data_IF_701283846508
#
_entry.id   IF_701283846508
#
_cell.length_a   1.000
_cell.length_b   1.000
_cell.length_c   1.000
_cell.angle_alpha   90.00
_cell.angle_beta   90.00
_cell.angle_gamma   90.00
#
_symmetry.space_group_name_H-M   'P 1'
#
loop_
_entity.id
_entity.type
_entity.pdbx_description
1 polymer ?
#
# COMPACT_ATOMS: atom_id res chain seq x y z
N UNK A 1 10.65 9.86 -20.11
CA UNK A 1 10.85 8.81 -20.95
C UNK A 1 10.77 8.55 -22.15
N UNK A 2 12.11 7.47 -22.73
CA UNK A 2 11.51 6.99 -24.22
C UNK A 2 10.79 6.73 -25.17
N UNK A 3 10.52 7.86 -26.33
CA UNK A 3 9.21 7.41 -27.13
C UNK A 3 9.24 5.87 -26.97
N UNK A 4 7.75 5.35 -26.73
CA UNK A 4 7.47 4.13 -26.65
C UNK A 4 7.57 3.41 -25.04
N UNK A 5 8.11 3.90 -24.25
CA UNK A 5 7.79 3.58 -22.69
C UNK A 5 6.38 3.80 -22.37
N UNK A 6 6.35 2.42 -21.81
CA UNK A 6 4.31 2.20 -20.84
C UNK A 6 4.80 2.36 -19.64
N UNK A 7 3.65 3.52 -19.08
CA UNK A 7 3.49 3.54 -17.68
C UNK A 7 2.40 1.94 -17.35
N UNK A 8 2.37 1.53 -16.69
CA UNK A 8 1.08 0.45 -16.18
C UNK A 8 1.13 0.96 -15.02
N UNK A 9 -0.28 1.00 -14.49
CA UNK A 9 -0.47 1.48 -13.26
C UNK A 9 -1.67 0.12 -12.55
N UNK A 10 -1.46 -0.23 -11.00
CA UNK A 10 -1.79 -1.16 -10.80
C UNK A 10 -2.73 -0.41 -9.49
N UNK A 11 -3.69 -0.56 -9.13
CA UNK A 11 -4.35 -0.03 -7.79
C UNK A 11 -5.49 -1.30 -7.49
N UNK A 12 -5.48 -1.58 -6.38
CA UNK A 12 -6.81 -2.56 -5.67
C UNK A 12 -7.31 -2.24 -4.26
N UNK A 13 -8.33 -2.45 -4.24
CA UNK A 13 -8.62 -2.51 -2.70
C UNK A 13 -9.36 -3.43 -2.08
N UNK A 14 -9.98 -3.49 -0.71
CA UNK A 14 -10.47 -4.49 -0.07
C UNK A 14 -11.23 -4.30 0.83
N UNK A 15 -12.53 -4.14 1.51
CA UNK A 15 -13.02 -3.88 2.15
C UNK A 15 -12.87 -5.10 3.48
N UNK A 16 -11.92 -6.12 3.04
CA UNK A 16 -11.73 -7.07 4.44
C UNK A 16 -10.77 -5.84 5.34
N UNK A 17 -11.11 -6.05 6.53
CA UNK A 17 -10.10 -5.53 7.48
C UNK A 17 -9.09 -6.94 8.46
N UNK A 18 -7.55 -6.37 8.40
CA UNK A 18 -6.74 -7.51 8.95
C UNK A 18 -6.25 -6.76 10.48
N UNK A 19 -6.31 -7.66 11.37
CA UNK A 19 -6.06 -7.01 12.81
C UNK A 19 -4.56 -7.23 13.58
N UNK A 20 -3.46 -6.53 13.50
CA UNK A 20 -1.96 -6.62 13.91
C UNK A 20 -1.95 -6.64 15.57
N UNK A 21 -1.71 -7.69 16.14
CA UNK A 21 -1.31 -7.32 17.69
C UNK A 21 0.13 -7.25 18.08
N UNK A 22 0.84 -7.12 16.53
CA UNK A 22 2.31 -7.89 17.41
C UNK A 22 3.31 -6.37 16.74
N UNK A 23 4.42 -6.17 16.84
CA UNK A 23 5.08 -5.23 15.97
C UNK A 23 6.44 -5.75 14.87
N UNK A 24 5.32 -6.96 14.67
CA UNK A 24 6.09 -7.45 12.82
C UNK A 24 5.02 -6.65 12.31
N UNK A 25 5.61 -6.57 10.82
CA UNK A 25 4.78 -6.21 9.70
C UNK A 25 3.96 -7.70 8.49
N UNK A 26 2.78 -7.36 8.89
CA UNK A 26 1.78 -8.17 8.83
C UNK A 26 1.44 -8.06 7.08
N UNK A 27 0.97 -8.81 6.15
CA UNK A 27 0.17 -8.49 4.76
C UNK A 27 -1.52 -7.72 4.86
N UNK A 28 -1.60 -6.78 4.31
CA UNK A 28 -3.47 -6.44 4.47
C UNK A 28 -3.46 -7.93 3.87
N UNK A 29 -5.08 -7.64 3.41
CA UNK A 29 -5.68 -8.28 2.42
C UNK A 29 -5.78 -8.05 1.02
N UNK A 30 -4.65 -7.27 0.82
CA UNK A 30 -4.67 -6.75 -0.66
C UNK A 30 -3.41 -7.78 -1.36
N UNK A 31 -3.07 -8.06 -2.26
CA UNK A 31 -2.06 -8.27 -2.93
C UNK A 31 -2.47 -8.48 -5.17
N UNK A 32 -1.67 -7.23 -4.94
CA UNK A 32 -1.61 -6.95 -6.74
C UNK A 32 -1.05 -8.45 -7.51
N UNK A 33 -1.35 -9.00 -7.70
CA UNK A 33 -0.56 -10.10 -8.81
C UNK A 33 -0.57 -9.25 -10.21
N UNK A 34 0.82 -9.29 -10.90
CA UNK A 34 1.08 -8.69 -11.87
C UNK A 34 2.40 -9.09 -13.06
N UNK A 35 1.96 -9.07 -14.44
CA UNK A 35 3.16 -9.24 -15.15
C UNK A 35 3.35 -7.91 -16.09
N UNK A 36 4.56 -7.50 -16.29
CA UNK A 36 4.94 -6.43 -17.06
C UNK A 36 4.89 -6.70 -18.49
N UNK A 37 4.40 -6.19 -18.94
CA UNK A 37 3.97 -5.94 -21.17
C UNK A 37 5.57 -5.64 -21.33
N UNK A 38 6.04 -4.78 -20.98
CA UNK A 38 7.58 -5.01 -20.92
C UNK A 38 8.84 -4.78 -20.46
N UNK A 39 10.14 -5.40 -20.28
CA UNK A 39 11.16 -4.98 -19.52
C UNK A 39 11.20 -3.39 -19.29
N UNK A 40 11.05 -3.06 -20.16
CA UNK A 40 11.65 -1.06 -20.21
C UNK A 40 10.19 -0.32 -19.71
N UNK A 41 9.04 -0.89 -19.11
CA UNK A 41 7.66 -0.08 -18.82
C UNK A 41 7.80 0.56 -17.28
N UNK A 42 7.71 1.32 -16.82
CA UNK A 42 7.28 1.47 -15.88
C UNK A 42 6.66 1.66 -14.91
N UNK A 43 6.48 0.75 -13.76
CA UNK A 43 5.42 0.01 -12.84
C UNK A 43 5.41 1.16 -11.56
N UNK A 44 3.44 1.46 -11.72
CA UNK A 44 3.34 2.72 -10.67
C UNK A 44 2.10 1.64 -9.90
N UNK A 45 2.28 2.26 -8.45
CA UNK A 45 1.65 0.97 -7.93
C UNK A 45 1.06 2.17 -6.57
N UNK A 46 -0.52 2.32 -6.70
CA UNK A 46 -1.01 3.08 -5.89
C UNK A 46 -1.63 2.21 -4.59
N UNK A 47 -1.37 2.73 -4.06
CA UNK A 47 -1.90 2.05 -2.27
C UNK A 47 -2.95 3.20 -1.70
N UNK A 48 -4.09 3.07 -1.09
CA UNK A 48 -5.13 3.75 -0.27
C UNK A 48 -5.96 2.77 0.99
N UNK A 49 -5.90 3.47 1.86
CA UNK A 49 -6.62 2.24 2.97
C UNK A 49 -6.63 3.65 3.99
N UNK A 50 -6.69 2.67 5.33
CA UNK A 50 -7.35 3.40 6.61
C UNK A 50 -6.50 1.91 7.60
N UNK A 51 -6.61 3.01 8.70
CA UNK A 51 -6.23 1.84 9.84
C UNK A 51 -6.64 2.71 11.19
N UNK A 52 -6.79 1.71 12.37
CA UNK A 52 -7.65 2.32 13.28
C UNK A 52 -7.12 1.42 14.70
N UNK A 53 -6.91 1.89 15.73
CA UNK A 53 -6.69 1.93 17.13
C UNK A 53 -7.37 2.69 18.14
N UNK A 54 -7.28 1.97 19.13
CA UNK A 54 -8.18 2.24 20.52
C UNK A 54 -7.18 3.47 20.50
N UNK A 55 -7.76 5.00 21.38
CA UNK A 55 -7.43 5.87 21.77
C UNK A 55 -6.74 5.90 22.93
N UNK A 56 -6.42 4.86 23.75
CA UNK A 56 -5.87 4.58 24.80
C UNK A 56 -4.68 4.09 24.51
N UNK A 57 -4.38 3.49 23.18
CA UNK A 57 -3.40 2.86 22.92
C UNK A 57 -1.97 3.81 22.34
N UNK A 58 -0.78 4.01 23.39
CA UNK A 58 0.44 4.52 22.58
C UNK A 58 1.04 3.93 21.66
N UNK A 59 1.28 4.56 21.09
CA UNK A 59 2.27 3.87 19.85
C UNK A 59 2.22 4.32 18.26
N UNK A 60 2.53 4.17 17.05
CA UNK A 60 2.10 4.56 16.18
C UNK A 60 1.88 3.47 15.20
N UNK A 61 1.20 4.04 13.78
CA UNK A 61 1.23 3.06 12.59
C UNK A 61 2.22 2.98 11.67
N UNK A 62 2.68 1.73 11.56
CA UNK A 62 3.30 1.58 9.86
C UNK A 62 3.18 0.59 8.80
N UNK A 63 3.61 1.28 7.99
CA UNK A 63 3.33 0.76 6.83
C UNK A 63 4.41 0.57 5.51
N UNK A 64 4.10 -0.66 4.71
CA UNK A 64 5.50 -0.49 3.76
C UNK A 64 4.58 -1.47 2.70
N UNK A 65 5.03 -1.06 1.26
CA UNK A 65 4.58 -1.30 0.09
C UNK A 65 6.03 -2.25 -0.39
N UNK A 66 5.81 -3.71 -0.90
CA UNK A 66 6.52 -4.68 -1.19
C UNK A 66 5.80 -5.54 -2.25
N UNK A 67 7.00 -5.73 -2.72
CA UNK A 67 7.65 -6.13 -4.44
C UNK A 67 8.19 -7.89 -3.48
N UNK A 68 7.03 -9.22 -4.12
CA UNK A 68 7.69 -10.29 -4.02
C UNK A 68 8.53 -10.96 -2.73
N UNK A 69 7.86 -10.24 -1.77
CA UNK A 69 8.43 -10.41 -0.05
C UNK A 69 9.74 -9.04 0.13
N UNK A 70 10.23 -8.29 -0.86
CA UNK A 70 11.18 -7.11 -1.21
C UNK A 70 10.61 -6.05 -0.70
N UNK A 71 11.25 -5.58 0.35
CA UNK A 71 10.39 -3.96 0.45
C UNK A 71 10.99 -3.08 -0.75
N UNK A 72 9.71 -2.62 -1.26
CA UNK A 72 9.97 -1.45 -2.49
C UNK A 72 9.79 -0.09 -1.46
N UNK A 73 9.14 0.20 -0.30
CA UNK A 73 9.15 1.02 0.41
C UNK A 73 9.19 0.52 2.11
N UNK A 74 9.40 1.10 2.90
CA UNK A 74 9.57 1.21 4.46
C UNK A 74 9.02 2.77 4.84
N UNK A 75 8.43 2.71 6.07
CA UNK A 75 7.64 4.24 6.23
C UNK A 75 8.93 4.24 7.77
N UNK A 76 9.77 3.04 8.01
CA UNK A 76 11.05 3.35 8.82
C UNK A 76 11.99 4.83 8.49
N UNK A 77 12.01 5.12 6.86
CA UNK A 77 12.49 6.23 5.62
C UNK A 77 11.36 7.71 6.48
N UNK A 78 10.28 7.37 6.36
CA UNK A 78 9.48 8.30 5.89
C UNK A 78 9.49 9.38 7.73
N UNK A 79 10.70 9.90 7.81
CA UNK A 79 10.56 10.53 9.18
C UNK A 79 9.93 12.06 8.76
N UNK A 80 8.76 11.91 8.41
CA UNK A 80 8.32 13.20 8.19
C UNK A 80 6.79 13.86 9.40
N UNK A 81 6.08 14.83 9.71
CA UNK A 81 4.93 15.22 9.98
C UNK A 81 3.49 14.42 9.04
N UNK A 82 3.19 12.96 9.53
CA UNK A 82 2.18 12.60 9.94
C UNK A 82 1.49 12.72 8.24
N UNK A 83 1.54 11.42 7.23
CA UNK A 83 1.22 11.50 5.92
C UNK A 83 -0.73 11.04 6.35
N UNK A 84 -1.16 11.33 7.12
CA UNK A 84 -2.81 10.99 7.64
C UNK A 84 -3.78 12.04 8.22
N UNK A 85 -4.60 11.89 7.34
CA UNK A 85 -6.28 12.75 7.74
C UNK A 85 -6.49 11.50 8.77
N UNK A 86 -6.41 12.19 10.21
CA UNK A 86 -6.90 10.97 11.36
C UNK A 86 -8.47 11.98 11.90
N UNK A 87 -9.07 11.00 11.73
CA UNK A 87 -10.34 11.25 12.97
C UNK A 87 -9.69 10.41 14.47
N UNK A 88 -10.53 11.24 15.88
CA UNK A 88 -10.08 10.71 16.53
C UNK A 88 -11.56 11.09 17.65
N UNK A 89 -12.31 9.67 18.15
CA UNK A 89 -13.26 10.18 18.95
C UNK A 89 -12.39 9.42 20.80
N UNK A 90 -13.32 9.51 21.99
CA UNK A 90 -13.12 8.79 23.00
C UNK A 90 -12.40 7.53 22.88
N UNK A 91 -13.00 7.05 22.28
CA UNK A 91 -12.67 5.28 22.21
C UNK A 91 -11.43 4.19 21.01
N UNK A 92 -11.29 5.59 19.94
CA UNK A 92 -10.49 5.27 18.93
C UNK A 92 -10.24 6.46 17.83
N UNK A 93 -8.53 5.66 17.40
CA UNK A 93 -8.20 6.86 16.44
C UNK A 93 -8.60 6.49 14.97
N UNK A 94 -8.40 6.76 13.79
CA UNK A 94 -8.86 6.47 12.84
C UNK A 94 -7.43 7.22 11.57
N UNK A 95 -7.36 6.60 10.89
CA UNK A 95 -6.50 7.51 9.86
C UNK A 95 -5.89 6.79 8.36
N UNK A 96 -6.66 7.65 7.49
CA UNK A 96 -5.75 7.43 6.36
C UNK A 96 -4.45 7.12 5.50
N UNK A 97 -4.23 6.01 5.04
CA UNK A 97 -3.00 6.56 5.09
C UNK A 97 -2.85 6.07 3.00
N UNK A 98 -1.92 6.75 2.48
CA UNK A 98 -1.98 6.73 0.67
C UNK A 98 -0.43 6.90 0.40
N UNK A 99 0.14 6.31 -0.53
CA UNK A 99 1.05 6.11 -1.65
C UNK A 99 1.36 5.98 -2.49
N UNK A 100 1.58 6.59 -3.69
CA UNK A 100 2.26 6.08 -4.63
C UNK A 100 3.67 6.05 -5.08
N UNK A 101 4.07 4.49 -5.38
CA UNK A 101 5.26 4.44 -5.80
C UNK A 101 5.44 3.80 -7.38
N UNK A 102 7.09 4.39 -7.64
CA UNK A 102 7.13 4.18 -9.32
C UNK A 102 8.46 3.37 -9.26
N UNK A 103 8.99 2.45 -10.04
CA UNK A 103 9.88 1.53 -10.33
C UNK A 103 9.64 1.35 -11.70
N UNK A 104 11.22 0.84 -12.34
CA UNK A 104 11.57 0.28 -13.48
C UNK A 104 11.05 -1.30 -13.37
N UNK A 105 10.10 -1.75 -13.99
CA UNK A 105 9.55 -3.22 -14.45
C UNK A 105 11.35 -3.98 -14.55
N UNK A 106 11.90 -4.16 -15.46
CA UNK A 106 13.40 -4.57 -15.44
C UNK A 106 13.41 -6.23 -16.31
N UNK A 107 12.33 -6.75 -16.16
CA UNK A 107 12.02 -8.11 -17.29
C UNK A 107 10.00 -8.09 -17.05
N UNK A 108 9.58 -9.12 -17.40
CA UNK A 108 8.43 -9.22 -17.92
C UNK A 108 8.06 -10.88 -16.99
N UNK A 109 8.43 -11.21 -15.54
CA UNK A 109 8.06 -12.14 -14.86
C UNK A 109 7.55 -11.47 -13.98
N UNK A 110 6.47 -12.34 -14.13
CA UNK A 110 4.99 -11.64 -12.76
C UNK A 110 5.50 -11.65 -11.53
N UNK A 111 4.78 -10.85 -11.00
CA UNK A 111 5.01 -10.63 -9.67
C UNK A 111 4.22 -10.14 -9.04
N UNK A 112 4.24 -10.27 -7.85
CA UNK A 112 3.17 -9.69 -6.39
C UNK A 112 3.41 -8.70 -5.55
N UNK A 113 2.56 -7.46 -5.42
CA UNK A 113 2.77 -6.64 -4.69
C UNK A 113 2.21 -6.35 -3.40
N UNK A 114 2.12 -6.25 -2.26
CA UNK A 114 1.57 -6.40 -0.85
C UNK A 114 1.52 -4.74 -0.27
N UNK A 115 0.63 -4.31 0.39
CA UNK A 115 0.97 -3.23 1.55
C UNK A 115 0.91 -4.21 2.82
N UNK A 116 1.92 -4.27 3.68
CA UNK A 116 1.79 -4.50 4.72
C UNK A 116 2.35 -3.44 6.49
N UNK A 117 2.00 -3.50 7.40
CA UNK A 117 1.74 -2.86 8.46
C UNK A 117 1.97 -3.35 9.42
N UNK A 118 2.61 -2.45 10.67
CA UNK A 118 2.17 -2.94 11.79
C UNK A 118 2.44 -1.95 13.09
N UNK A 119 1.69 -2.47 14.21
CA UNK A 119 1.83 -1.57 15.28
C UNK A 119 3.15 -1.31 15.58
N UNK A 120 3.35 -0.12 16.53
CA UNK A 120 4.65 0.07 16.96
C UNK A 120 4.12 0.04 19.30
N UNK A 121 4.64 -0.46 19.94
CA UNK A 121 4.77 -0.46 21.10
C UNK A 121 3.49 -1.37 21.50
N UNK A 122 4.08 -2.77 20.10
CA UNK A 122 2.82 -4.01 20.65
C UNK A 122 1.26 -3.62 20.97
N UNK A 123 0.85 -2.50 20.56
CA UNK A 123 -0.44 -1.84 20.43
C UNK A 123 -1.49 -2.97 19.28
N UNK A 124 -2.48 -2.88 19.85
CA UNK A 124 -3.21 -3.61 18.41
C UNK A 124 -3.84 -2.03 17.33
N UNK A 125 -3.89 -3.01 16.27
CA UNK A 125 -4.00 -2.14 14.75
C UNK A 125 -4.94 -2.67 14.02
N UNK A 126 -5.82 -2.14 13.28
CA UNK A 126 -7.03 -2.91 12.47
C UNK A 126 -6.76 -2.26 10.77
N UNK A 127 -6.34 -2.80 9.97
CA UNK A 127 -5.66 -2.04 8.69
C UNK A 127 -6.64 -2.46 8.08
N UNK A 128 -7.50 -1.59 6.59
CA UNK A 128 -8.48 -2.15 5.80
C UNK A 128 -8.08 -1.01 4.69
N UNK A 129 -8.18 -1.45 3.12
CA UNK A 129 -7.40 -1.11 1.97
C UNK A 129 -8.85 -0.81 1.21
N UNK A 130 -9.63 0.16 1.59
CA UNK A 130 -10.66 0.11 0.74
C UNK A 130 -11.63 1.48 1.71
N UNK A 131 -12.40 2.34 0.77
CA UNK A 131 -13.49 3.21 1.62
C UNK A 131 -14.67 3.15 1.90
N UNK A 132 -14.58 1.65 1.64
CA UNK A 132 -16.19 1.30 1.31
C UNK A 132 -16.59 -0.03 0.77
N UNK A 133 -16.65 -1.14 0.59
CA UNK A 133 -17.74 -1.90 0.47
C UNK A 133 -17.58 -1.77 -1.01
N UNK A 134 -16.34 -1.98 -1.72
CA UNK A 134 -15.70 -2.81 -3.32
C UNK A 134 -15.55 -3.81 -3.07
N UNK A 135 -15.65 -5.04 -3.59
CA UNK A 135 -14.59 -6.11 -4.63
C UNK A 135 -12.78 -5.38 -4.67
N UNK A 136 -12.38 -6.56 -5.02
CA UNK A 136 -11.19 -5.71 -5.50
C UNK A 136 -11.13 -5.49 -7.00
N UNK A 137 -11.28 -4.37 -7.47
CA UNK A 137 -11.11 -4.05 -8.97
C UNK A 137 -10.05 -3.44 -9.05
N UNK A 138 -9.39 -4.65 -10.02
CA UNK A 138 -8.04 -4.63 -10.71
C UNK A 138 -7.86 -3.31 -11.49
N UNK A 139 -7.90 -1.90 -11.51
CA UNK A 139 -7.94 -1.19 -12.95
C UNK A 139 -6.33 -1.49 -13.23
N UNK A 140 -6.26 -1.94 -14.59
CA UNK A 140 -5.07 -1.49 -15.29
C UNK A 140 -5.16 -0.41 -15.89
N UNK A 141 -4.20 1.03 -16.18
CA UNK A 141 -4.23 1.32 -16.93
C UNK A 141 -2.75 1.35 -18.34
N UNK A 142 -2.90 1.43 -19.19
CA UNK A 142 -1.92 0.74 -19.68
C UNK A 142 -1.66 2.91 -20.73
N UNK A 143 -0.62 3.22 -20.24
CA UNK A 143 -0.15 4.42 -21.13
C UNK A 143 1.03 4.03 -21.96
N UNK A 144 0.84 4.64 -23.15
CA UNK A 144 2.35 4.85 -23.93
C UNK A 144 2.43 6.25 -24.17
N UNK A 145 3.72 6.42 -23.96
CA UNK A 145 4.62 7.38 -24.09
C UNK A 145 4.78 8.26 -25.59
N UNK A 146 3.78 8.79 -26.53
CA UNK A 146 3.91 8.89 -28.03
C UNK A 146 4.84 10.79 -27.61
N UNK A 147 6.03 10.54 -28.20
CA UNK A 147 6.69 11.77 -28.43
C UNK A 147 6.31 12.81 -29.71
#
# INVERSE_FOLDING_TARGET
>A
MPSGSVIQYAYQTSAVAVTNANNSYVATSVAIAFTPKFSSSTIQIHWDGHFSKLASAGGGFGYGIFKDGTALHDIAADSGPQPYTIYKDETRIIGRFSRTISHSAGNTNARTYTCQFRGYSSMTVIANNGSGGGSPEEIMTVMEITG
#
